data_IF_025264609523
#
_entry.id   IF_025264609523
#
_cell.length_a   1.000
_cell.length_b   1.000
_cell.length_c   1.000
_cell.angle_alpha   90.00
_cell.angle_beta   90.00
_cell.angle_gamma   90.00
#
_symmetry.space_group_name_H-M   'P 1'
#
loop_
_entity.id
_entity.type
_entity.pdbx_description
1 polymer ?
#
# COMPACT_ATOMS: atom_id res chain seq x y z
N UNK A 1 3.75 -19.15 -4.42
CA UNK A 1 4.62 -17.79 -4.82
C UNK A 1 3.91 -16.63 -4.69
N UNK A 2 4.39 -15.91 -3.16
CA UNK A 2 3.67 -14.45 -2.95
C UNK A 2 3.55 -13.41 -3.87
N UNK A 3 2.10 -12.89 -4.33
CA UNK A 3 1.81 -11.94 -4.78
C UNK A 3 2.10 -10.53 -4.66
N UNK A 4 2.95 -10.51 -3.12
CA UNK A 4 3.73 -9.08 -2.27
C UNK A 4 4.67 -10.09 -1.64
N UNK A 5 5.91 -8.67 -1.26
CA UNK A 5 6.59 -9.11 -0.21
C UNK A 5 6.67 -7.73 0.56
N UNK A 6 6.48 -8.02 2.06
CA UNK A 6 6.63 -7.05 2.82
C UNK A 6 7.91 -6.92 3.20
N UNK A 7 8.32 -5.24 3.60
CA UNK A 7 9.63 -4.45 3.30
C UNK A 7 9.43 -4.09 4.89
N UNK A 8 10.73 -3.60 5.23
CA UNK A 8 11.27 -3.01 6.75
C UNK A 8 11.82 -1.60 6.04
N UNK A 9 11.34 -0.68 6.88
CA UNK A 9 12.74 0.80 6.32
C UNK A 9 13.63 0.43 7.81
N UNK A 10 14.75 0.91 7.96
CA UNK A 10 16.11 0.60 8.86
C UNK A 10 15.45 1.23 10.42
N UNK A 11 14.86 2.15 10.12
CA UNK A 11 14.37 2.87 11.28
C UNK A 11 13.08 2.62 11.93
N UNK A 12 12.21 2.06 10.78
CA UNK A 12 10.80 0.84 11.44
C UNK A 12 10.96 -0.54 11.28
N UNK A 13 10.56 -0.71 12.04
CA UNK A 13 10.12 -2.33 12.43
C UNK A 13 8.84 -3.02 12.33
N UNK A 14 8.17 -2.17 11.48
CA UNK A 14 6.58 -2.41 11.46
C UNK A 14 6.82 -2.87 10.31
N UNK A 15 5.87 -4.10 10.18
CA UNK A 15 5.51 -4.59 8.37
C UNK A 15 4.54 -5.52 8.36
N UNK A 16 4.10 -5.57 6.97
CA UNK A 16 2.70 -6.05 6.65
C UNK A 16 2.70 -7.94 6.84
N UNK A 17 1.95 -7.91 7.39
CA UNK A 17 1.97 -9.83 7.58
C UNK A 17 0.75 -10.04 6.90
N UNK A 18 0.70 -11.36 5.95
CA UNK A 18 -0.30 -11.77 5.24
C UNK A 18 -1.49 -12.60 6.46
N UNK A 19 -2.31 -12.55 6.47
CA UNK A 19 -3.26 -13.38 7.29
C UNK A 19 -4.73 -13.28 6.60
N UNK A 20 -5.24 -14.46 6.07
CA UNK A 20 -6.75 -14.72 5.81
C UNK A 20 -6.79 -13.58 4.29
N UNK A 21 -5.67 -14.02 3.67
CA UNK A 21 -5.46 -13.14 2.08
C UNK A 21 -5.69 -11.35 2.21
N UNK A 22 -5.41 -11.05 3.29
CA UNK A 22 -5.19 -9.62 3.67
C UNK A 22 -3.69 -9.49 4.16
N UNK A 23 -3.37 -8.59 4.03
CA UNK A 23 -2.60 -7.94 4.51
C UNK A 23 -2.56 -7.01 5.80
N UNK A 24 -1.78 -7.44 7.01
CA UNK A 24 -2.07 -6.73 7.91
C UNK A 24 -0.64 -5.83 8.88
N UNK A 25 -1.13 -4.59 9.50
CA UNK A 25 0.36 -4.23 9.93
C UNK A 25 -0.47 -3.46 11.36
N UNK A 26 0.81 -3.44 11.58
CA UNK A 26 0.61 -2.50 12.61
C UNK A 26 1.73 -1.33 13.34
N UNK A 27 1.13 -0.06 13.28
CA UNK A 27 2.22 1.43 13.56
C UNK A 27 2.05 1.78 14.60
N UNK A 28 3.41 2.29 15.41
CA UNK A 28 3.28 2.89 16.14
C UNK A 28 4.70 3.78 16.26
N UNK A 29 4.72 4.75 17.73
CA UNK A 29 5.97 5.71 17.67
C UNK A 29 7.48 5.34 17.04
N UNK A 30 7.61 3.97 17.59
CA UNK A 30 9.04 3.70 17.38
C UNK A 30 9.20 2.91 16.28
N UNK A 31 7.71 2.93 15.68
CA UNK A 31 7.39 1.83 14.19
C UNK A 31 6.66 2.43 13.19
N UNK A 32 7.06 3.56 12.71
CA UNK A 32 6.18 4.57 12.16
C UNK A 32 5.61 3.87 10.68
N UNK A 33 6.24 3.49 9.84
CA UNK A 33 6.10 2.97 8.33
C UNK A 33 6.22 1.48 8.48
N UNK A 34 5.41 1.44 7.33
CA UNK A 34 5.40 -0.25 6.71
C UNK A 34 4.97 -0.55 5.57
N UNK A 35 5.71 -1.10 4.19
CA UNK A 35 5.66 -1.49 3.24
C UNK A 35 5.03 -2.57 2.52
N UNK A 36 4.43 -2.73 1.77
CA UNK A 36 3.74 -3.64 1.03
C UNK A 36 5.05 -3.32 -0.56
N UNK A 37 5.60 -4.29 -1.09
CA UNK A 37 5.80 -4.31 -2.51
C UNK A 37 5.16 -5.25 -3.08
N UNK A 38 5.37 -4.79 -4.48
CA UNK A 38 4.94 -5.65 -5.50
C UNK A 38 6.02 -6.49 -5.80
N UNK A 39 5.91 -7.63 -6.55
CA UNK A 39 6.75 -8.45 -7.59
C UNK A 39 7.35 -7.19 -8.65
N UNK A 40 8.52 -7.87 -9.07
CA UNK A 40 9.05 -6.86 -10.30
C UNK A 40 8.16 -7.72 -11.40
N UNK A 41 7.43 -6.69 -12.19
CA UNK A 41 6.48 -7.36 -13.31
C UNK A 41 6.98 -6.23 -14.37
N UNK A 42 5.92 -6.45 -15.55
CA UNK A 42 6.31 -5.47 -16.99
C UNK A 42 4.94 -5.01 -16.88
N UNK A 43 4.49 -3.68 -17.06
CA UNK A 43 3.17 -3.22 -17.41
C UNK A 43 3.75 -2.35 -18.84
N UNK A 44 3.08 -3.11 -19.69
CA UNK A 44 3.84 -2.22 -21.49
C UNK A 44 2.33 -0.85 -21.42
N UNK A 45 1.63 -1.07 -20.60
CA UNK A 45 -0.03 0.14 -21.11
C UNK A 45 -0.38 0.14 -19.98
N UNK A 46 -1.16 1.70 -19.62
CA UNK A 46 -1.68 1.66 -18.56
C UNK A 46 -2.82 0.57 -17.41
N UNK A 47 -2.70 0.82 -16.22
CA UNK A 47 -3.51 -0.28 -15.92
C UNK A 47 -4.12 0.46 -14.59
N UNK A 48 -4.62 -0.51 -13.92
CA UNK A 48 -5.86 0.06 -12.35
C UNK A 48 -5.28 -1.14 -11.51
N UNK A 49 -5.03 -0.25 -10.35
CA UNK A 49 -4.63 -1.11 -9.31
C UNK A 49 -6.03 -1.10 -7.96
N UNK A 50 -6.91 -2.05 -8.00
CA UNK A 50 -7.76 -1.95 -7.24
C UNK A 50 -7.12 -2.56 -5.59
N UNK A 51 -7.79 -2.12 -4.42
CA UNK A 51 -7.71 -2.61 -3.76
C UNK A 51 -8.80 -2.15 -2.15
N UNK A 52 -9.07 -2.84 -1.40
CA UNK A 52 -9.64 -2.84 -0.46
C UNK A 52 -8.59 -2.37 0.80
N UNK A 53 -8.85 -1.24 1.78
CA UNK A 53 -8.01 -0.82 2.85
C UNK A 53 -9.36 -0.66 3.90
N UNK A 54 -8.43 -0.53 5.34
CA UNK A 54 -9.58 -0.32 6.55
C UNK A 54 -8.16 -0.01 7.64
N UNK A 55 -8.54 1.43 7.79
CA UNK A 55 -7.75 1.92 9.05
C UNK A 55 -8.39 1.98 10.21
N UNK A 56 -8.82 0.94 10.96
CA UNK A 56 -9.23 0.52 12.01
C UNK A 56 -9.15 1.53 13.57
N UNK A 57 -7.77 1.98 13.37
CA UNK A 57 -7.23 2.83 14.93
C UNK A 57 -6.23 3.73 14.73
N UNK A 58 -6.02 4.97 15.32
CA UNK A 58 -5.05 5.58 15.04
C UNK A 58 -4.69 6.64 13.58
N UNK A 59 -3.81 7.55 13.30
CA UNK A 59 -4.09 8.51 12.68
C UNK A 59 -2.72 7.76 11.32
N UNK A 60 -3.30 6.69 10.67
CA UNK A 60 -2.28 6.11 9.53
C UNK A 60 -2.53 7.00 8.26
N UNK A 61 -1.70 6.76 7.74
CA UNK A 61 -1.62 7.53 6.08
C UNK A 61 -1.64 7.01 5.14
N UNK A 62 -1.85 6.24 3.72
CA UNK A 62 -1.69 5.32 3.01
C UNK A 62 -1.13 6.22 1.55
N UNK A 63 0.29 5.79 1.53
CA UNK A 63 0.50 5.92 0.08
C UNK A 63 1.25 5.21 -0.83
N UNK A 64 0.74 5.58 -2.39
CA UNK A 64 1.06 4.21 -3.29
C UNK A 64 2.27 5.26 -4.01
N UNK A 65 3.12 4.56 -4.36
CA UNK A 65 4.55 4.84 -4.76
C UNK A 65 4.63 4.21 -6.13
N UNK A 66 4.36 4.88 -7.46
CA UNK A 66 5.34 3.75 -8.69
C UNK A 66 6.79 4.34 -8.65
N UNK A 67 7.79 3.43 -8.09
CA UNK A 67 9.18 3.55 -8.55
C UNK A 67 10.12 4.85 -7.28
N UNK A 68 10.22 3.94 -6.24
CA UNK A 68 10.56 5.01 -5.09
C UNK A 68 12.38 3.86 -4.99
N UNK A 69 13.13 4.51 -6.05
CA UNK A 69 14.60 4.34 -5.27
C UNK A 69 14.86 4.81 -4.66
N UNK A 70 14.44 6.09 -4.16
CA UNK A 70 14.99 6.94 -3.00
C UNK A 70 14.01 6.79 -1.72
N UNK A 71 12.79 6.32 -1.90
CA UNK A 71 11.57 5.48 -1.15
C UNK A 71 11.25 7.33 -0.49
N UNK A 72 11.49 8.24 -1.07
CA UNK A 72 10.76 9.88 -1.11
C UNK A 72 9.11 9.68 -0.96
N UNK A 73 8.29 9.96 -0.12
CA UNK A 73 6.97 9.86 -0.05
C UNK A 73 6.65 11.63 -0.57
N UNK A 74 7.08 11.99 -1.09
CA UNK A 74 6.96 13.64 -1.99
C UNK A 74 6.06 13.47 -3.21
N UNK A 75 6.78 12.11 -3.68
CA UNK A 75 6.30 11.86 -4.93
C UNK A 75 5.22 10.98 -5.18
N UNK A 76 4.82 10.29 -3.82
CA UNK A 76 3.89 9.08 -3.72
C UNK A 76 2.38 9.63 -3.99
N UNK A 77 1.35 9.39 -4.15
CA UNK A 77 0.27 9.78 -4.39
C UNK A 77 -0.64 9.41 -3.13
N UNK A 78 -1.15 10.20 -2.39
CA UNK A 78 -1.92 9.84 -1.00
C UNK A 78 -3.60 8.89 -1.37
N UNK A 79 -3.68 8.26 -1.02
CA UNK A 79 -5.01 7.36 -0.86
C UNK A 79 -5.97 7.42 0.65
N UNK A 80 -5.23 7.89 1.62
CA UNK A 80 -5.97 7.82 2.77
C UNK A 80 -5.60 9.21 2.81
N UNK A 81 -5.90 10.36 3.52
CA UNK A 81 -5.53 11.95 4.03
C UNK A 81 -6.16 12.04 5.50
N UNK A 82 -7.49 11.36 5.74
CA UNK A 82 -8.02 11.41 6.90
C UNK A 82 -8.27 10.78 7.93
N UNK A 83 -6.93 9.97 7.99
CA UNK A 83 -7.13 8.46 8.84
C UNK A 83 -7.68 7.72 9.03
N UNK A 84 -8.42 7.33 10.37
CA UNK A 84 -9.36 6.65 11.05
C UNK A 84 -10.11 6.05 9.39
N UNK A 85 -10.94 4.86 9.67
CA UNK A 85 -11.72 4.69 8.38
C UNK A 85 -12.81 4.41 9.02
N UNK A 86 -13.86 4.46 8.79
CA UNK A 86 -15.39 3.61 9.20
C UNK A 86 -15.76 2.43 8.26
N UNK A 87 -15.11 1.32 8.59
CA UNK A 87 -15.43 0.45 7.97
C UNK A 87 -13.86 -0.11 6.73
N UNK A 88 -14.42 -1.15 5.92
CA UNK A 88 -13.72 -1.10 4.70
C UNK A 88 -13.79 -0.18 3.45
N UNK A 89 -12.98 0.51 3.12
CA UNK A 89 -13.28 1.55 1.71
C UNK A 89 -12.60 0.62 0.71
N UNK A 90 -13.37 0.89 -0.84
CA UNK A 90 -12.60 0.24 -1.81
C UNK A 90 -11.99 1.51 -2.37
N UNK A 91 -10.99 1.75 -3.17
CA UNK A 91 -10.76 2.70 -3.94
C UNK A 91 -9.22 2.32 -5.10
N UNK A 92 -9.15 2.72 -5.94
CA UNK A 92 -7.99 2.08 -7.13
C UNK A 92 -7.22 3.28 -7.34
N UNK A 93 -5.92 3.12 -8.13
CA UNK A 93 -4.81 3.79 -8.48
C UNK A 93 -4.63 3.63 -10.14
N UNK A 94 -4.75 4.56 -10.71
CA UNK A 94 -4.02 4.71 -12.27
C UNK A 94 -2.54 4.12 -12.36
N UNK A 95 -1.98 2.80 -12.21
CA UNK A 95 -0.31 2.72 -12.75
C UNK A 95 -0.10 2.90 -14.21
N UNK A 96 0.81 4.00 -14.16
CA UNK A 96 1.76 4.01 -15.59
C UNK A 96 2.57 2.85 -16.11
N UNK A 97 2.62 2.43 -17.50
CA UNK A 97 3.51 1.42 -17.67
C UNK A 97 4.93 1.63 -17.53
N UNK A 98 5.30 0.60 -16.42
CA UNK A 98 6.49 0.66 -15.77
C UNK A 98 7.00 -1.12 -15.64
N UNK A 99 8.00 -1.09 -15.33
CA UNK A 99 8.89 -2.42 -15.57
C UNK A 99 9.93 -2.24 -14.13
N UNK A 100 9.52 -1.71 -13.15
CA UNK A 100 9.41 -1.55 -11.92
C UNK A 100 8.12 -2.22 -10.60
N UNK A 101 8.56 -2.55 -9.48
CA UNK A 101 7.79 -2.50 -8.13
C UNK A 101 6.87 -1.43 -7.85
N UNK A 102 5.77 -1.76 -7.79
CA UNK A 102 4.72 -0.93 -7.25
C UNK A 102 4.96 -1.16 -5.29
N UNK A 103 4.58 -0.12 -4.59
CA UNK A 103 4.68 0.14 -3.43
C UNK A 103 3.44 1.23 -2.46
N UNK A 104 3.05 0.33 -1.46
CA UNK A 104 2.12 0.59 -0.58
C UNK A 104 2.54 1.15 0.54
N UNK A 105 2.20 1.97 0.92
CA UNK A 105 2.98 2.43 2.09
C UNK A 105 1.92 2.99 3.25
N UNK A 106 1.81 2.37 4.70
CA UNK A 106 1.50 2.50 5.28
C UNK A 106 2.42 3.29 6.59
N UNK A 107 1.93 4.81 6.87
CA UNK A 107 2.69 5.81 7.48
C UNK A 107 1.56 6.49 9.09
N UNK A 108 2.40 5.83 10.31
CA UNK A 108 1.62 6.85 10.92
C UNK A 108 1.93 8.58 10.91
N UNK A 109 0.61 9.09 10.95
CA UNK A 109 0.71 10.31 11.38
C UNK A 109 1.05 11.07 12.90
N UNK A 110 2.02 11.57 13.70
CA UNK A 110 2.29 11.90 14.53
C UNK A 110 2.58 10.86 15.54
N UNK A 111 1.90 10.73 17.08
CA UNK A 111 2.13 9.90 17.95
C UNK A 111 1.07 8.89 18.24
N UNK A 112 1.32 7.61 19.01
CA UNK A 112 0.40 6.67 18.88
C UNK A 112 0.00 5.41 18.29
N UNK A 113 -0.79 4.86 18.41
CA UNK A 113 -0.72 3.76 17.55
C UNK A 113 -1.69 3.46 16.47
N UNK A 114 -1.92 2.72 14.91
CA UNK A 114 -2.24 2.64 14.21
C UNK A 114 -2.41 1.35 13.69
N UNK A 115 -3.70 0.71 13.16
CA UNK A 115 -3.69 -0.39 12.79
C UNK A 115 -4.43 -0.42 11.07
N UNK A 116 -3.65 -1.05 10.11
CA UNK A 116 -4.09 -0.78 9.02
C UNK A 116 -4.25 -2.45 8.31
N UNK A 117 -5.51 -2.53 7.24
CA UNK A 117 -5.27 -3.53 6.76
C UNK A 117 -5.35 -3.03 5.18
N UNK A 118 -4.95 -4.34 4.08
CA UNK A 118 -4.87 -4.26 2.93
C UNK A 118 -5.42 -5.13 2.28
N UNK A 119 -6.59 -5.66 1.42
CA UNK A 119 -7.10 -6.50 1.12
C UNK A 119 -7.42 -6.67 -0.43
N UNK A 120 -8.21 -7.57 -1.31
CA UNK A 120 -8.53 -7.53 -2.69
C UNK A 120 -7.53 -6.81 -3.44
N UNK A 121 -5.94 -7.07 -3.18
CA UNK A 121 -5.37 -6.15 -4.10
C UNK A 121 -5.41 -6.81 -5.98
N UNK A 122 -6.20 -6.06 -7.16
CA UNK A 122 -6.46 -6.90 -8.19
C UNK A 122 -5.91 -5.76 -9.25
N UNK A 123 -5.32 -6.16 -10.08
CA UNK A 123 -4.97 -5.46 -11.39
C UNK A 123 -5.69 -5.61 -12.47
N UNK A 124 -5.91 -4.35 -13.14
CA UNK A 124 -6.38 -4.59 -14.31
C UNK A 124 -6.36 -4.08 -15.74
N UNK A 125 -7.12 -3.43 -16.63
CA UNK A 125 -6.51 -2.63 -17.94
C UNK A 125 -7.39 -1.22 -17.51
N UNK A 126 -8.02 -0.34 -18.09
CA UNK A 126 -8.29 1.13 -17.99
C UNK A 126 -9.74 1.04 -18.35
N UNK A 127 -9.96 -0.20 -18.66
CA UNK A 127 -11.51 -0.67 -18.82
C UNK A 127 -12.13 -1.81 -17.99
N UNK A 128 -11.02 -1.55 -16.41
CA UNK A 128 -11.80 -2.51 -15.82
C UNK A 128 -11.73 -4.26 -15.84
N UNK A 129 -11.44 -4.91 -17.24
CA UNK A 129 -10.70 -5.87 -17.37
C UNK A 129 -9.21 -6.69 -16.87
N UNK A 130 -10.15 -8.14 -16.57
CA UNK A 130 -8.80 -8.71 -16.23
C UNK A 130 -7.60 -8.65 -16.82
N UNK A 131 -5.99 -8.37 -16.40
CA UNK A 131 -5.50 -8.53 -17.31
C UNK A 131 -4.36 -9.82 -17.03
N UNK A 132 -4.04 -10.09 -17.94
CA UNK A 132 -3.03 -11.28 -17.78
C UNK A 132 -1.59 -11.44 -18.40
#
# INVERSE_FOLDING_TARGET
MCLYTSSRVAASVSMFRAYNNSAFTVLFTRSKVAILESPIFNLNTPARLHFDYFVSKGPAKLHFCQDSVMRDLSSCFIISADGETFGWKHDFIEVLPTDRKLYLIARLDGKGRANVQIDNLELTDIMDHSIC
#
